data_IF_483081548122
#
_entry.id   IF_483081548122
#
_cell.length_a   1.000
_cell.length_b   1.000
_cell.length_c   1.000
_cell.angle_alpha   90.00
_cell.angle_beta   90.00
_cell.angle_gamma   90.00
#
_symmetry.space_group_name_H-M   'P 1'
#
loop_
_entity.id
_entity.type
_entity.pdbx_description
1 polymer ?
#
# COMPACT_ATOMS: atom_id res chain seq x y z
N UNK A 1 3.20 7.66 21.15
CA UNK A 1 1.92 8.49 21.54
C UNK A 1 1.13 7.53 21.30
N UNK A 2 0.02 6.54 21.62
CA UNK A 2 -0.96 5.68 21.60
C UNK A 2 -1.87 6.34 20.86
N UNK A 3 -2.39 5.96 19.75
CA UNK A 3 -4.07 6.38 19.11
C UNK A 3 -4.96 5.65 19.60
N UNK A 4 -5.76 5.96 19.85
CA UNK A 4 -7.07 5.27 20.33
C UNK A 4 -7.45 4.15 19.29
N UNK A 5 -7.98 2.92 19.24
CA UNK A 5 -8.45 1.97 18.44
C UNK A 5 -8.89 2.17 17.14
N UNK A 6 -10.01 3.31 17.32
CA UNK A 6 -10.94 3.82 16.40
C UNK A 6 -10.41 4.71 15.38
N UNK A 7 -9.54 5.65 16.07
CA UNK A 7 -8.22 6.05 14.95
C UNK A 7 -7.78 5.55 14.45
N UNK A 8 -6.56 4.67 14.51
CA UNK A 8 -6.11 3.62 14.09
C UNK A 8 -6.67 2.56 12.99
N UNK A 9 -8.11 2.53 13.54
CA UNK A 9 -9.06 1.37 12.87
C UNK A 9 -9.45 2.22 11.47
N UNK A 10 -10.26 3.44 11.72
CA UNK A 10 -10.11 4.69 10.52
C UNK A 10 -9.19 4.74 10.02
N UNK A 11 -7.72 4.97 10.18
CA UNK A 11 -6.77 5.55 9.39
C UNK A 11 -6.30 4.60 8.53
N UNK A 12 -6.28 3.21 9.01
CA UNK A 12 -5.73 1.82 7.92
C UNK A 12 -7.23 1.50 7.47
N UNK A 13 -8.56 2.04 7.76
CA UNK A 13 -9.59 1.67 6.47
C UNK A 13 -8.95 2.47 5.22
N UNK A 14 -9.00 3.83 5.55
CA UNK A 14 -9.08 4.84 4.56
C UNK A 14 -7.51 4.68 3.69
N UNK A 15 -6.43 4.28 4.36
CA UNK A 15 -5.59 3.56 3.38
C UNK A 15 -5.49 2.78 2.60
N UNK A 16 -6.68 1.59 2.82
CA UNK A 16 -6.69 0.47 1.98
C UNK A 16 -7.87 0.96 1.18
N UNK A 17 -8.91 1.72 1.81
CA UNK A 17 -9.76 2.45 0.52
C UNK A 17 -9.00 3.20 -0.62
N UNK A 18 -7.90 4.20 -0.21
CA UNK A 18 -7.26 5.02 -0.91
C UNK A 18 -5.96 4.03 -1.98
N UNK A 19 -5.59 2.64 -1.15
CA UNK A 19 -4.83 2.01 -2.23
C UNK A 19 -5.79 1.25 -3.50
N UNK A 20 -6.78 1.39 -3.59
CA UNK A 20 -7.79 0.88 -4.17
C UNK A 20 -7.93 2.18 -5.48
N UNK A 21 -7.66 3.19 -5.30
CA UNK A 21 -7.93 4.19 -6.06
C UNK A 21 -6.54 4.06 -7.25
N UNK A 22 -7.01 4.32 -8.76
CA UNK A 22 -6.34 3.64 -9.92
C UNK A 22 -5.07 4.72 -10.04
N UNK A 23 -3.98 4.58 -9.17
CA UNK A 23 -3.11 4.93 -9.54
C UNK A 23 -1.96 4.05 -9.24
N UNK A 24 -0.76 3.89 -10.54
CA UNK A 24 0.10 3.49 -11.03
C UNK A 24 0.83 2.63 -8.87
N UNK A 25 0.74 2.01 -8.91
CA UNK A 25 1.07 0.77 -7.94
C UNK A 25 0.62 1.72 -6.97
N UNK A 26 -0.80 1.85 -6.76
CA UNK A 26 -1.39 2.65 -6.16
C UNK A 26 -0.70 3.96 -4.98
N UNK A 27 0.42 4.22 -5.60
CA UNK A 27 1.44 5.22 -5.15
C UNK A 27 0.71 6.22 -4.39
N UNK A 28 0.01 7.11 -5.26
CA UNK A 28 -0.83 8.33 -4.90
C UNK A 28 -1.87 8.31 -3.93
N UNK A 29 -2.50 7.66 -4.10
CA UNK A 29 -3.89 7.22 -2.94
C UNK A 29 -3.29 6.97 -1.52
N UNK A 30 -2.13 6.16 -1.73
CA UNK A 30 -2.05 5.47 -0.50
C UNK A 30 -0.71 6.47 0.39
N UNK A 31 -0.09 7.20 -0.84
CA UNK A 31 1.04 8.14 -0.10
C UNK A 31 0.19 9.80 0.98
N UNK A 32 -0.68 10.04 -0.15
CA UNK A 32 -1.95 10.87 0.39
C UNK A 32 -2.70 10.92 1.90
N UNK A 33 -2.79 9.85 1.65
CA UNK A 33 -3.71 9.43 3.17
C UNK A 33 -2.65 9.17 4.02
N UNK A 34 -1.74 8.43 3.84
CA UNK A 34 -0.67 8.19 5.18
C UNK A 34 -0.18 9.47 5.89
N UNK A 35 0.29 10.34 4.41
CA UNK A 35 0.90 11.75 5.20
C UNK A 35 -0.25 12.56 5.77
N UNK A 36 -1.68 12.33 5.49
CA UNK A 36 -2.68 13.18 6.32
C UNK A 36 -1.98 12.51 7.43
N UNK A 37 -2.57 11.03 8.06
CA UNK A 37 -2.58 10.48 9.22
C UNK A 37 -1.68 10.77 9.73
N UNK A 38 -0.52 10.95 9.30
CA UNK A 38 0.89 11.68 10.17
C UNK A 38 0.86 12.88 10.87
N UNK A 39 0.20 13.78 9.95
CA UNK A 39 -0.08 15.16 10.00
C UNK A 39 -1.24 15.44 11.00
N UNK A 40 -1.87 14.87 10.89
CA UNK A 40 -3.37 14.52 11.93
C UNK A 40 -3.33 13.90 13.27
N UNK A 41 -2.40 13.12 12.94
CA UNK A 41 -2.54 12.43 14.66
C UNK A 41 -1.00 12.28 15.26
N UNK A 42 -0.04 12.61 14.66
CA UNK A 42 1.45 12.83 14.99
C UNK A 42 1.67 14.26 14.49
N UNK A 43 1.19 14.97 14.12
CA UNK A 43 1.52 16.27 14.38
C UNK A 43 3.63 16.61 13.00
N UNK A 44 3.22 15.35 12.99
CA UNK A 44 4.79 15.88 11.91
C UNK A 44 4.26 16.63 10.75
N UNK A 45 5.74 17.80 10.51
CA UNK A 45 5.31 18.25 9.24
C UNK A 45 5.66 17.79 7.97
N UNK A 46 4.44 18.14 7.57
CA UNK A 46 4.59 17.62 6.09
C UNK A 46 5.70 16.97 5.22
N UNK A 47 6.52 17.65 5.71
CA UNK A 47 7.59 18.04 4.72
C UNK A 47 8.52 16.57 4.81
N UNK A 48 8.34 16.10 6.44
CA UNK A 48 9.27 15.07 7.49
C UNK A 48 8.24 13.93 6.72
N UNK A 49 7.43 13.78 6.08
CA UNK A 49 6.42 12.54 6.38
C UNK A 49 6.24 11.96 4.99
N UNK A 50 7.28 12.23 4.17
CA UNK A 50 7.55 11.39 2.69
C UNK A 50 8.50 10.17 2.73
N UNK A 51 9.47 9.97 3.94
CA UNK A 51 10.55 9.15 3.72
C UNK A 51 9.63 8.04 4.32
N UNK A 52 9.23 8.15 6.07
CA UNK A 52 8.57 6.98 6.33
C UNK A 52 7.14 6.25 5.38
N UNK A 53 6.37 7.40 4.75
CA UNK A 53 5.63 6.66 3.53
C UNK A 53 5.90 6.09 2.37
N UNK A 54 7.26 6.27 2.13
CA UNK A 54 7.51 5.29 1.00
C UNK A 54 8.54 4.46 1.45
N UNK A 55 9.08 4.28 2.91
CA UNK A 55 9.53 2.92 3.06
C UNK A 55 7.99 2.01 3.52
N UNK A 56 7.26 2.46 4.47
CA UNK A 56 5.87 2.01 4.67
C UNK A 56 5.37 1.47 3.24
N UNK A 57 5.31 2.15 2.32
CA UNK A 57 4.67 1.63 1.07
C UNK A 57 5.54 0.50 0.12
N UNK A 58 6.75 0.53 0.59
CA UNK A 58 7.85 -0.25 -0.30
C UNK A 58 7.34 -1.61 0.54
N UNK A 59 8.07 -1.33 1.72
CA UNK A 59 7.67 -2.75 2.81
C UNK A 59 6.17 -3.45 2.60
N UNK A 60 5.16 -2.42 2.30
CA UNK A 60 3.99 -3.22 2.15
C UNK A 60 3.48 -4.00 0.97
N UNK A 61 4.31 -3.29 -0.52
CA UNK A 61 3.95 -3.56 -1.56
C UNK A 61 5.25 -4.29 -2.26
N UNK A 62 6.31 -4.22 -2.14
CA UNK A 62 7.28 -4.57 -3.03
C UNK A 62 7.62 -6.32 -2.81
N UNK A 63 7.02 -6.95 -0.96
CA UNK A 63 7.24 -8.16 -1.04
C UNK A 63 6.07 -9.21 -1.71
N UNK A 64 4.62 -8.09 -2.24
CA UNK A 64 3.63 -8.90 -2.66
C UNK A 64 4.16 -8.52 -4.20
N UNK A 65 5.05 -7.41 -5.02
CA UNK A 65 5.04 -7.22 -5.90
C UNK A 65 6.18 -8.86 -6.43
N UNK A 66 7.14 -8.86 -5.64
CA UNK A 66 8.17 -10.46 -5.71
C UNK A 66 7.78 -11.93 -5.81
N UNK A 67 6.38 -11.75 -5.03
CA UNK A 67 5.57 -12.78 -4.73
C UNK A 67 5.25 -13.08 -6.27
N UNK A 68 4.41 -11.86 -6.98
CA UNK A 68 4.08 -12.04 -8.01
C UNK A 68 4.28 -12.51 -9.17
N UNK A 69 5.82 -11.74 -9.31
CA UNK A 69 6.92 -12.08 -10.38
C UNK A 69 7.42 -13.42 -10.04
N UNK A 70 7.63 -13.62 -9.39
CA UNK A 70 7.96 -15.27 -8.68
C UNK A 70 7.07 -16.65 -9.18
N UNK A 71 5.69 -15.55 -8.98
CA UNK A 71 4.81 -16.88 -9.77
C UNK A 71 4.84 -16.66 -10.93
N UNK A 72 4.57 -15.96 -11.59
CA UNK A 72 4.45 -15.51 -12.94
C UNK A 72 5.29 -16.23 -13.23
N UNK A 73 6.78 -16.01 -13.25
CA UNK A 73 8.07 -16.67 -13.65
C UNK A 73 8.41 -18.46 -13.91
N UNK A 74 7.92 -18.47 -12.44
CA UNK A 74 8.12 -20.13 -12.00
C UNK A 74 7.42 -20.67 -12.30
N UNK A 75 5.44 -20.43 -12.60
CA UNK A 75 4.66 -21.20 -12.98
C UNK A 75 4.65 -22.05 -14.49
N UNK A 76 4.48 -22.97 -14.50
CA UNK A 76 4.73 -24.14 -15.87
C UNK A 76 3.59 -23.31 -16.73
N UNK A 77 3.56 -23.21 -17.86
CA UNK A 77 2.35 -22.66 -18.49
C UNK A 77 0.88 -23.57 -18.11
N UNK A 78 0.12 -23.15 -17.70
CA UNK A 78 -1.03 -23.81 -18.04
C UNK A 78 -1.84 -23.32 -18.82
N UNK A 79 -1.21 -23.62 -20.40
CA UNK A 79 -2.32 -23.08 -21.52
C UNK A 79 -2.19 -24.72 -22.40
N UNK A 80 -3.52 -25.56 -21.55
CA UNK A 80 -4.45 -26.53 -21.97
C UNK A 80 -5.35 -25.89 -22.70
N UNK A 81 -5.13 -25.67 -23.83
CA UNK A 81 -6.27 -25.78 -25.11
C UNK A 81 -6.69 -26.76 -25.14
N UNK A 82 -7.69 -27.15 -24.03
CA UNK A 82 -8.73 -27.95 -24.53
C UNK A 82 -9.34 -27.55 -26.07
N UNK A 83 -9.13 -27.73 -26.98
CA UNK A 83 -10.40 -27.60 -28.47
C UNK A 83 -11.10 -28.16 -28.03
N UNK A 84 -12.50 -28.02 -28.31
CA UNK A 84 -14.04 -28.47 -28.92
C UNK A 84 -13.83 -29.00 -29.72
#
# INVERSE_FOLDING_TARGET
>A
MPISFAAGFLLLGLITIAGIVPTPGAVGGFHAICQLGLVAFFHIDRAHTVLPVIVLHAVLYMPAALVGVLCFTTSPGQVEWVEP
#
